data_IF_417322927993
#
_entry.id   IF_417322927993
#
_cell.length_a   1.000
_cell.length_b   1.000
_cell.length_c   1.000
_cell.angle_alpha   90.00
_cell.angle_beta   90.00
_cell.angle_gamma   90.00
#
_symmetry.space_group_name_H-M   'P 1'
#
loop_
_entity.id
_entity.type
_entity.pdbx_description
1 polymer ?
#
# COMPACT_ATOMS: atom_id res chain seq x y z
N UNK A 1 -1.18 -17.73 -8.30
CA UNK A 1 -0.03 -17.38 -9.01
C UNK A 1 0.14 -16.45 -8.77
N UNK A 2 0.26 -16.50 -10.43
CA UNK A 2 0.73 -15.13 -11.05
C UNK A 2 0.23 -13.56 -11.02
N UNK A 3 -1.10 -13.69 -10.40
CA UNK A 3 -1.76 -12.47 -9.54
C UNK A 3 -1.37 -12.00 -8.69
N UNK A 4 -0.79 -12.86 -7.63
CA UNK A 4 -0.55 -12.26 -6.03
C UNK A 4 1.07 -11.60 -6.22
N UNK A 5 1.89 -12.55 -7.47
CA UNK A 5 2.88 -11.63 -7.69
C UNK A 5 3.23 -10.35 -8.56
N UNK A 6 2.10 -10.29 -9.28
CA UNK A 6 1.75 -8.80 -9.87
C UNK A 6 1.25 -7.77 -8.73
N UNK A 7 0.58 -8.25 -8.21
CA UNK A 7 -0.04 -7.29 -6.91
C UNK A 7 1.56 -6.94 -6.25
N UNK A 8 2.14 -7.88 -5.48
CA UNK A 8 3.10 -7.80 -4.69
C UNK A 8 4.52 -6.64 -5.25
N UNK A 9 4.70 -7.43 -6.78
CA UNK A 9 5.64 -6.09 -7.73
C UNK A 9 5.33 -4.68 -7.68
N UNK A 10 3.40 -4.73 -8.32
CA UNK A 10 2.95 -3.26 -8.10
C UNK A 10 3.23 -2.70 -6.62
N UNK A 11 2.84 -3.02 -5.94
CA UNK A 11 3.03 -2.77 -4.10
C UNK A 11 4.54 -1.97 -3.54
N UNK A 12 5.38 -2.90 -4.04
CA UNK A 12 7.12 -2.92 -4.21
C UNK A 12 7.29 -1.56 -4.92
N UNK A 13 6.69 -1.44 -6.18
CA UNK A 13 7.20 -0.17 -7.05
C UNK A 13 6.52 0.97 -6.41
N UNK A 14 5.43 1.13 -5.85
CA UNK A 14 4.61 2.32 -4.98
C UNK A 14 5.65 2.57 -3.96
N UNK A 15 6.39 1.61 -3.09
CA UNK A 15 7.31 1.71 -2.11
C UNK A 15 8.57 2.00 -2.62
N UNK A 16 9.14 1.67 -3.84
CA UNK A 16 10.73 1.99 -4.30
C UNK A 16 10.32 3.47 -4.67
N UNK A 17 9.21 3.78 -5.55
CA UNK A 17 9.66 5.29 -6.07
C UNK A 17 8.73 6.09 -4.43
N UNK A 18 8.09 5.94 -3.47
CA UNK A 18 7.74 6.90 -2.79
C UNK A 18 8.69 7.12 -1.54
N UNK A 19 9.75 6.26 -1.15
CA UNK A 19 10.62 5.52 -0.22
C UNK A 19 11.56 7.17 0.29
N UNK A 20 11.69 8.09 -0.81
CA UNK A 20 12.64 9.08 -0.46
C UNK A 20 11.82 10.47 0.05
N UNK A 21 11.15 10.50 -0.52
CA UNK A 21 10.07 11.54 -0.09
C UNK A 21 8.85 11.34 1.60
N UNK A 22 8.76 9.53 0.94
CA UNK A 22 7.93 8.97 2.62
C UNK A 22 8.59 7.86 3.10
N UNK A 23 9.65 7.60 3.96
CA UNK A 23 10.43 6.77 3.92
C UNK A 23 9.56 5.78 4.71
N UNK A 24 8.73 5.92 5.60
CA UNK A 24 8.05 4.80 6.61
C UNK A 24 7.14 4.16 5.83
N UNK A 25 6.71 4.87 4.23
CA UNK A 25 5.22 4.39 3.50
C UNK A 25 5.43 2.50 3.23
N UNK A 26 6.03 1.56 3.32
CA UNK A 26 5.84 0.42 3.72
C UNK A 26 5.38 0.09 5.15
N UNK A 27 5.24 1.13 5.98
CA UNK A 27 4.42 0.89 7.61
C UNK A 27 3.37 1.48 7.10
N UNK A 28 2.41 1.97 5.71
CA UNK A 28 1.74 2.79 5.46
C UNK A 28 0.42 2.22 4.64
N UNK A 29 -0.37 0.78 5.25
CA UNK A 29 -0.48 0.05 3.89
C UNK A 29 -2.24 0.69 3.90
N UNK A 30 -2.75 2.41 4.85
CA UNK A 30 -3.79 2.84 3.94
C UNK A 30 -3.15 3.43 2.81
N UNK A 31 -2.18 4.05 2.43
CA UNK A 31 -1.32 4.71 1.61
C UNK A 31 -0.91 4.02 0.94
N UNK A 32 -0.71 2.59 0.74
CA UNK A 32 -0.15 1.82 0.14
C UNK A 32 -1.59 1.20 -0.41
N UNK A 33 -2.53 0.90 -0.06
CA UNK A 33 -3.86 0.61 -0.38
C UNK A 33 -4.80 1.90 -1.16
N UNK A 34 -4.61 3.72 -0.74
CA UNK A 34 -4.99 4.01 -1.88
C UNK A 34 -4.21 4.50 -2.97
N UNK A 35 -2.79 4.17 -3.35
CA UNK A 35 -2.00 3.99 -4.70
C UNK A 35 -2.42 3.16 -5.55
N UNK A 36 -3.00 1.76 -4.98
CA UNK A 36 -3.28 0.41 -5.29
C UNK A 36 -4.48 0.72 -5.79
N UNK A 37 -5.68 1.71 -5.35
CA UNK A 37 -6.87 1.86 -5.84
C UNK A 37 -6.51 3.23 -6.62
N UNK A 38 -5.86 3.93 -7.22
CA UNK A 38 -6.06 5.13 -7.64
C UNK A 38 -5.15 4.94 -8.63
N UNK A 39 -4.09 4.51 -8.62
CA UNK A 39 -3.01 3.54 -9.83
C UNK A 39 -1.96 5.03 -9.92
N UNK A 40 -1.00 4.57 -10.50
CA UNK A 40 0.62 5.33 -9.99
C UNK A 40 0.55 6.76 -11.53
N UNK A 41 -0.38 6.81 -12.37
CA UNK A 41 -0.34 7.83 -13.38
C UNK A 41 -0.79 8.87 -12.92
N UNK A 42 -1.66 8.98 -11.74
CA UNK A 42 -2.51 10.10 -11.03
C UNK A 42 -1.68 10.32 -10.11
N UNK A 43 -0.18 9.70 -9.63
CA UNK A 43 0.10 9.62 -8.10
C UNK A 43 1.37 10.48 -8.11
N UNK A 44 2.48 10.94 -7.35
CA UNK A 44 2.87 11.59 -6.87
C UNK A 44 4.02 11.81 -6.08
N UNK A 45 4.97 11.31 -5.39
CA UNK A 45 5.73 11.00 -3.81
C UNK A 45 5.61 12.63 -3.42
N UNK A 46 5.06 12.49 -2.45
CA UNK A 46 4.72 13.33 -1.21
C UNK A 46 5.44 13.26 0.37
N UNK A 47 5.54 13.88 1.11
CA UNK A 47 6.16 14.05 2.69
C UNK A 47 4.74 13.85 3.29
N UNK A 48 3.37 14.05 3.22
CA UNK A 48 2.25 13.86 3.54
C UNK A 48 1.18 13.75 2.92
N UNK A 49 1.35 12.31 2.50
CA UNK A 49 -0.04 12.01 1.62
C UNK A 49 -1.19 11.46 2.61
N UNK A 50 -2.55 11.66 1.93
CA UNK A 50 -3.71 11.32 2.72
C UNK A 50 -4.38 10.41 2.49
N UNK A 51 -4.80 9.28 3.01
CA UNK A 51 -5.36 8.04 2.39
C UNK A 51 -7.24 8.33 1.68
N UNK A 52 -7.48 7.95 0.96
CA UNK A 52 -8.83 7.91 0.85
C UNK A 52 -10.07 6.78 1.09
N UNK A 53 -11.10 6.55 1.25
CA UNK A 53 -11.79 5.70 1.96
C UNK A 53 -11.27 3.95 1.57
N UNK A 54 -10.66 3.71 0.56
CA UNK A 54 -10.45 2.33 -0.28
C UNK A 54 -9.49 2.56 1.48
N UNK A 55 -8.16 3.11 1.30
CA UNK A 55 -6.79 2.86 2.05
C UNK A 55 -7.79 2.97 3.50
N UNK A 56 -8.22 3.77 3.75
CA UNK A 56 -8.93 3.14 5.35
C UNK A 56 -9.49 1.88 5.48
N UNK A 57 -10.20 1.46 4.45
CA UNK A 57 -10.59 0.02 4.59
C UNK A 57 -9.42 -0.61 4.61
N UNK A 58 -8.27 -0.32 3.55
CA UNK A 58 -6.80 -1.67 3.72
C UNK A 58 -6.31 -1.77 4.81
N UNK A 59 -6.40 -0.38 5.51
CA UNK A 59 -6.00 -0.11 6.80
C UNK A 59 -7.08 -0.99 8.12
N UNK A 60 -7.95 -0.75 8.04
CA UNK A 60 -8.90 -1.42 9.02
C UNK A 60 -9.08 -2.30 9.15
N UNK A 61 -8.77 -3.64 8.02
CA UNK A 61 -8.56 -5.11 7.99
C UNK A 61 -6.76 -5.62 7.50
N UNK A 62 -5.90 -4.72 7.73
CA UNK A 62 -4.44 -4.84 7.69
C UNK A 62 -3.99 -5.80 9.12
N UNK A 63 -4.43 -5.58 9.70
CA UNK A 63 -4.35 -6.74 10.88
C UNK A 63 -4.93 -7.88 11.07
N UNK A 64 -5.95 -7.83 10.52
CA UNK A 64 -6.66 -9.38 10.50
C UNK A 64 -5.92 -10.29 9.23
N UNK A 65 -4.72 -9.60 9.00
CA UNK A 65 -4.25 -10.62 7.50
C UNK A 65 -2.88 -11.64 8.23
N UNK A 66 -2.63 -11.22 10.17
CA UNK A 66 -1.89 -12.25 10.35
C UNK A 66 -2.78 -13.39 10.92
N UNK A 67 -3.98 -12.98 11.06
CA UNK A 67 -4.88 -14.10 11.17
C UNK A 67 -5.05 -15.34 10.19
N UNK A 68 -5.33 -14.16 8.77
CA UNK A 68 -5.81 -14.89 7.96
C UNK A 68 -4.86 -15.79 7.38
N UNK A 69 -3.19 -15.18 7.53
CA UNK A 69 -2.40 -16.16 6.92
C UNK A 69 -1.84 -17.12 7.44
N UNK A 70 -2.38 -17.70 9.08
CA UNK A 70 -1.68 -18.57 10.15
C UNK A 70 -0.23 -18.12 10.60
N UNK A 71 -0.18 -16.77 10.64
CA UNK A 71 0.87 -16.28 11.09
C UNK A 71 1.01 -15.93 12.82
N UNK A 72 -0.07 -15.74 13.19
CA UNK A 72 -0.10 -15.38 14.92
C UNK A 72 -0.50 -17.10 15.78
#
# INVERSE_FOLDING_TARGET
MLLCMYVAAYIKYFQDTWQDELPSIANRPDILGTLYNIGHEITKPNSNPKPNSFGEHVKNNYDTMGDLLGLD
#
